data_IF_304819497132
#
_entry.id   IF_304819497132
#
_cell.length_a   1.000
_cell.length_b   1.000
_cell.length_c   1.000
_cell.angle_alpha   90.00
_cell.angle_beta   90.00
_cell.angle_gamma   90.00
#
_symmetry.space_group_name_H-M   'P 1'
#
loop_
_entity.id
_entity.type
_entity.pdbx_description
1 polymer ?
#
# COMPACT_ATOMS: atom_id res chain seq x y z
N UNK A 1 18.16 -45.14 3.11
CA UNK A 1 18.46 -43.93 2.53
C UNK A 1 19.08 -42.87 3.46
N UNK A 2 20.50 -42.53 3.58
CA UNK A 2 20.95 -41.33 4.02
C UNK A 2 20.54 -40.21 3.39
N UNK A 3 19.75 -39.24 3.78
CA UNK A 3 19.27 -37.64 3.52
C UNK A 3 20.50 -37.09 3.27
N UNK A 4 20.92 -37.06 2.13
CA UNK A 4 21.53 -36.15 1.91
C UNK A 4 21.68 -34.40 1.59
N UNK A 5 22.22 -34.44 3.06
CA UNK A 5 22.29 -32.68 3.64
C UNK A 5 22.75 -32.00 2.54
N UNK A 6 22.15 -31.11 2.10
CA UNK A 6 22.32 -29.80 1.31
C UNK A 6 24.12 -28.86 2.40
N UNK A 7 24.63 -28.54 1.36
CA UNK A 7 25.89 -27.94 2.15
C UNK A 7 26.52 -26.77 1.28
N UNK A 8 26.97 -25.63 1.84
CA UNK A 8 27.35 -24.12 1.26
C UNK A 8 28.32 -24.69 0.24
N UNK A 9 28.12 -24.16 -1.18
CA UNK A 9 29.22 -24.17 -2.16
C UNK A 9 29.21 -25.55 -3.05
N UNK A 10 27.81 -26.33 -2.66
CA UNK A 10 27.39 -27.11 -3.30
C UNK A 10 26.70 -26.82 -4.56
N UNK A 11 27.46 -26.96 -5.52
CA UNK A 11 26.10 -27.12 -7.00
C UNK A 11 25.15 -27.98 -6.95
N UNK A 12 23.88 -27.38 -7.25
CA UNK A 12 22.39 -28.34 -7.51
C UNK A 12 21.82 -27.91 -8.91
N UNK A 13 21.17 -28.87 -9.25
CA UNK A 13 20.58 -28.71 -10.70
C UNK A 13 18.98 -28.85 -10.20
N UNK A 14 18.31 -27.98 -10.47
CA UNK A 14 16.45 -27.86 -9.92
C UNK A 14 15.93 -26.87 -11.10
N UNK A 15 14.84 -27.67 -11.07
CA UNK A 15 13.64 -26.17 -12.03
C UNK A 15 13.00 -25.77 -10.52
N UNK A 16 12.55 -24.52 -10.93
CA UNK A 16 12.11 -23.27 -10.53
C UNK A 16 10.68 -23.09 -10.78
N UNK A 17 10.02 -22.86 -9.42
CA UNK A 17 8.30 -23.30 -10.23
C UNK A 17 7.71 -22.45 -9.70
N UNK A 18 8.14 -21.38 -8.43
CA UNK A 18 7.65 -20.29 -7.85
C UNK A 18 8.00 -19.09 -7.61
N UNK A 19 7.46 -17.81 -7.43
CA UNK A 19 8.23 -16.91 -6.50
C UNK A 19 8.70 -16.73 -5.49
N UNK A 20 9.16 -16.73 -4.91
CA UNK A 20 9.50 -16.27 -3.45
C UNK A 20 9.11 -14.85 -2.78
N UNK A 21 9.07 -14.64 -1.53
CA UNK A 21 8.50 -13.60 -0.80
C UNK A 21 9.55 -12.16 -1.25
N UNK A 22 10.76 -12.33 -1.39
CA UNK A 22 11.89 -11.55 -1.31
C UNK A 22 12.21 -10.77 -2.88
N UNK A 23 11.29 -12.07 -3.54
CA UNK A 23 11.53 -12.13 -5.69
C UNK A 23 13.07 -12.72 -6.18
N UNK A 24 13.58 -14.01 -5.09
CA UNK A 24 13.69 -15.44 -5.14
C UNK A 24 12.93 -16.01 -6.20
N UNK A 25 13.38 -16.94 -7.09
CA UNK A 25 12.61 -18.15 -7.42
C UNK A 25 12.61 -19.27 -6.28
N UNK A 26 12.05 -19.89 -6.44
CA UNK A 26 11.70 -21.64 -6.03
C UNK A 26 11.67 -22.17 -6.12
N UNK A 27 12.51 -23.24 -5.77
CA UNK A 27 12.37 -24.61 -6.49
C UNK A 27 12.76 -25.76 -5.48
N UNK A 28 12.24 -26.77 -5.89
CA UNK A 28 12.59 -28.04 -4.99
C UNK A 28 14.01 -28.94 -5.16
N UNK A 29 14.88 -29.01 -3.54
CA UNK A 29 16.01 -30.07 -3.89
C UNK A 29 16.05 -31.27 -3.09
N UNK A 30 15.64 -32.24 -3.22
CA UNK A 30 14.49 -33.67 -2.58
C UNK A 30 13.69 -32.94 -2.22
N UNK A 31 13.76 -33.03 -0.71
CA UNK A 31 12.52 -32.35 0.51
C UNK A 31 13.03 -31.59 0.92
N UNK A 32 14.15 -30.26 0.62
CA UNK A 32 14.50 -28.83 0.74
C UNK A 32 14.03 -28.11 0.03
N UNK A 33 13.53 -27.14 0.46
CA UNK A 33 12.95 -25.95 -0.14
C UNK A 33 13.87 -25.03 -0.46
N UNK A 34 14.18 -24.66 -2.05
CA UNK A 34 15.36 -23.71 -2.36
C UNK A 34 15.12 -22.23 -2.80
N UNK A 35 15.74 -21.32 -2.27
CA UNK A 35 15.21 -19.98 -2.54
C UNK A 35 16.23 -19.84 -3.82
N UNK A 36 16.00 -19.62 -4.69
CA UNK A 36 17.31 -19.14 -5.90
C UNK A 36 16.94 -17.75 -6.18
N UNK A 37 18.30 -16.85 -6.15
CA UNK A 37 18.54 -15.28 -6.61
C UNK A 37 18.79 -15.76 -7.72
N UNK A 38 18.49 -14.72 -8.86
CA UNK A 38 18.68 -14.45 -10.13
C UNK A 38 18.15 -15.46 -11.24
N UNK A 39 17.15 -16.53 -10.68
CA UNK A 39 16.41 -17.37 -11.48
C UNK A 39 15.10 -17.00 -11.86
N UNK A 40 14.15 -17.46 -12.86
CA UNK A 40 12.84 -17.27 -13.01
C UNK A 40 12.18 -18.56 -12.93
N UNK A 41 10.93 -18.50 -12.16
CA UNK A 41 9.72 -19.98 -12.74
C UNK A 41 9.58 -20.12 -13.97
N UNK A 42 9.50 -21.58 -14.10
CA UNK A 42 9.87 -22.30 -15.51
C UNK A 42 10.67 -22.26 -15.96
N UNK A 43 12.20 -21.72 -15.26
CA UNK A 43 13.68 -22.58 -15.75
C UNK A 43 14.19 -23.71 -14.82
N UNK A 44 14.95 -24.22 -15.69
CA UNK A 44 15.97 -25.11 -15.38
C UNK A 44 17.61 -24.36 -15.25
N UNK A 45 17.85 -24.37 -14.01
CA UNK A 45 19.35 -24.27 -13.70
C UNK A 45 20.16 -24.94 -12.86
N UNK A 46 21.34 -24.58 -13.19
CA UNK A 46 22.79 -25.26 -11.81
C UNK A 46 22.45 -23.68 -11.07
N UNK A 47 22.36 -24.27 -9.87
CA UNK A 47 22.58 -23.22 -8.37
C UNK A 47 23.85 -23.17 -7.58
N UNK A 48 24.47 -22.48 -7.13
CA UNK A 48 25.02 -22.66 -5.97
C UNK A 48 24.52 -22.14 -4.49
N UNK A 49 24.78 -23.43 -3.65
CA UNK A 49 23.90 -23.00 -2.36
C UNK A 49 25.02 -22.35 -1.33
N UNK A 50 24.49 -21.15 -1.09
CA UNK A 50 25.03 -19.90 -0.62
C UNK A 50 24.74 -20.13 0.94
N UNK A 51 23.51 -20.41 1.18
CA UNK A 51 23.07 -20.99 2.70
C UNK A 51 22.54 -21.72 3.38
N UNK A 52 22.68 -22.66 4.28
CA UNK A 52 21.88 -23.65 4.53
C UNK A 52 20.90 -23.10 6.17
N UNK A 53 19.57 -23.15 5.75
CA UNK A 53 18.89 -23.33 7.17
C UNK A 53 17.89 -24.67 7.67
N UNK A 54 17.48 -24.44 8.78
CA UNK A 54 16.91 -25.83 8.84
C UNK A 54 15.38 -26.42 8.21
N UNK A 55 15.38 -25.25 7.61
CA UNK A 55 13.76 -26.25 6.22
C UNK A 55 14.33 -25.31 5.51
N UNK A 56 14.95 -24.95 4.68
CA UNK A 56 14.95 -24.14 3.42
C UNK A 56 16.93 -23.75 3.36
N UNK A 57 16.68 -24.00 1.82
CA UNK A 57 18.14 -23.74 1.38
C UNK A 57 17.71 -22.00 0.90
N UNK A 58 19.05 -21.30 0.79
CA UNK A 58 19.34 -20.00 -0.32
C UNK A 58 20.27 -20.17 -1.37
N UNK A 59 19.71 -20.06 -2.65
CA UNK A 59 20.91 -20.49 -3.98
C UNK A 59 21.57 -19.26 -4.68
N UNK A 60 22.16 -18.98 -5.48
CA UNK A 60 22.11 -18.00 -6.35
C UNK A 60 22.49 -18.70 -7.77
N UNK A 61 21.94 -18.90 -9.09
CA UNK A 61 22.16 -18.76 -10.19
C UNK A 61 23.87 -19.19 -10.43
N UNK A 62 23.71 -19.93 -11.19
CA UNK A 62 25.45 -19.73 -11.78
C UNK A 62 25.55 -20.33 -12.97
N UNK A 63 24.47 -21.35 -13.79
CA UNK A 63 23.90 -21.52 -15.06
C UNK A 63 22.75 -21.83 -15.63
N UNK A 64 22.29 -21.13 -16.40
CA UNK A 64 20.96 -21.25 -16.77
C UNK A 64 20.47 -22.54 -17.97
N UNK A 65 20.52 -23.46 -17.68
CA UNK A 65 20.08 -25.23 -18.50
C UNK A 65 18.79 -25.02 -19.63
N UNK A 66 17.64 -23.58 -18.70
CA UNK A 66 16.32 -23.86 -19.83
C UNK A 66 16.08 -22.41 -19.65
N UNK A 67 15.91 -21.47 -20.67
CA UNK A 67 15.93 -20.15 -19.78
C UNK A 67 14.23 -20.01 -20.15
N UNK A 68 13.62 -19.17 -19.11
CA UNK A 68 12.30 -18.42 -19.64
C UNK A 68 12.53 -17.59 -20.55
N UNK A 69 10.82 -17.68 -21.41
CA UNK A 69 11.03 -16.18 -22.45
C UNK A 69 11.29 -15.09 -21.62
N UNK A 70 10.74 -15.11 -20.15
CA UNK A 70 11.43 -13.44 -19.78
C UNK A 70 12.14 -13.26 -19.19
N UNK A 71 13.39 -14.14 -19.86
CA UNK A 71 14.48 -13.55 -19.42
C UNK A 71 15.21 -12.64 -20.25
N UNK A 72 15.35 -11.56 -19.77
CA UNK A 72 16.51 -10.33 -20.29
C UNK A 72 18.21 -10.25 -19.91
N UNK A 73 18.74 -9.87 -20.52
CA UNK A 73 20.08 -9.58 -19.98
C UNK A 73 20.53 -8.38 -19.25
N UNK A 74 20.89 -8.01 -18.10
CA UNK A 74 20.73 -7.38 -16.73
C UNK A 74 21.59 -6.00 -17.32
N UNK A 75 21.00 -4.86 -17.44
CA UNK A 75 21.73 -3.46 -17.83
C UNK A 75 22.97 -3.38 -16.82
N UNK A 76 23.00 -3.61 -15.37
CA UNK A 76 23.73 -3.25 -14.54
C UNK A 76 25.22 -4.17 -14.29
N UNK A 77 25.79 -3.88 -14.01
CA UNK A 77 27.54 -4.42 -14.42
C UNK A 77 27.06 -5.13 -12.66
N UNK A 78 27.04 -4.39 -11.64
CA UNK A 78 27.24 -4.96 -10.29
C UNK A 78 25.80 -6.43 -10.13
N UNK A 79 24.70 -6.31 -11.11
CA UNK A 79 23.62 -7.77 -10.72
C UNK A 79 24.21 -8.74 -10.64
N UNK A 80 23.61 -9.52 -9.98
CA UNK A 80 23.84 -10.47 -9.11
C UNK A 80 24.89 -10.43 -8.08
N UNK A 81 26.03 -9.52 -7.62
CA UNK A 81 26.91 -9.14 -6.79
C UNK A 81 26.45 -8.25 -5.71
N UNK A 82 25.36 -7.06 -6.69
CA UNK A 82 24.79 -6.19 -5.61
C UNK A 82 23.56 -6.66 -5.05
N UNK A 83 23.02 -6.52 -4.05
CA UNK A 83 21.74 -7.53 -3.64
C UNK A 83 20.70 -6.13 -3.97
N UNK A 84 20.82 -5.39 -4.29
CA UNK A 84 19.73 -4.35 -4.69
C UNK A 84 18.80 -4.15 -5.22
N UNK A 85 19.15 -4.61 -6.85
CA UNK A 85 17.84 -5.39 -7.03
C UNK A 85 17.68 -6.69 -7.76
N UNK A 86 16.60 -7.09 -7.63
CA UNK A 86 16.31 -8.69 -7.55
C UNK A 86 15.80 -8.85 -8.81
N UNK A 87 15.08 -7.84 -10.10
CA UNK A 87 14.42 -8.57 -11.12
C UNK A 87 14.98 -8.18 -12.22
N UNK A 88 16.02 -7.14 -12.29
CA UNK A 88 16.58 -6.88 -14.04
C UNK A 88 16.80 -7.73 -14.57
N UNK A 89 17.05 -9.38 -14.46
CA UNK A 89 16.88 -10.39 -15.30
C UNK A 89 15.54 -10.55 -15.94
N UNK A 90 14.39 -10.23 -15.38
CA UNK A 90 13.52 -10.50 -15.75
C UNK A 90 12.93 -9.10 -16.76
N UNK A 91 12.00 -9.57 -17.47
CA UNK A 91 11.23 -9.06 -18.75
C UNK A 91 10.12 -8.05 -17.62
N UNK A 92 10.34 -6.65 -18.33
CA UNK A 92 9.73 -5.60 -17.13
C UNK A 92 7.47 -6.16 -17.04
N UNK A 93 7.49 -6.04 -18.28
CA UNK A 93 5.90 -6.53 -18.15
C UNK A 93 5.91 -7.96 -17.40
N UNK A 94 6.93 -8.78 -17.34
CA UNK A 94 6.77 -9.98 -16.14
C UNK A 94 6.94 -9.06 -14.67
N UNK A 95 7.53 -8.12 -14.60
CA UNK A 95 8.01 -7.76 -13.49
C UNK A 95 6.57 -7.43 -12.87
N UNK A 96 5.51 -6.39 -13.65
CA UNK A 96 3.93 -5.82 -13.41
C UNK A 96 2.98 -7.11 -12.75
N UNK A 97 3.08 -7.84 -14.03
CA UNK A 97 1.96 -9.07 -13.81
C UNK A 97 2.88 -9.89 -11.94
N UNK A 98 3.72 -10.42 -11.95
CA UNK A 98 4.51 -10.78 -10.75
C UNK A 98 3.78 -9.80 -9.44
N UNK A 99 3.78 -8.90 -9.51
CA UNK A 99 3.60 -7.80 -8.59
C UNK A 99 2.06 -7.74 -8.36
N UNK A 100 0.95 -8.13 -9.25
CA UNK A 100 0.14 -7.82 -9.58
C UNK A 100 -0.53 -9.25 -8.52
N UNK A 101 0.06 -10.56 -9.21
CA UNK A 101 -0.26 -11.82 -8.70
C UNK A 101 0.12 -11.94 -7.09
N UNK A 102 1.70 -11.16 -6.59
CA UNK A 102 1.65 -11.28 -4.97
C UNK A 102 1.23 -10.24 -4.49
N UNK A 103 0.67 -9.31 -5.42
CA UNK A 103 -0.44 -8.08 -3.92
C UNK A 103 -1.54 -9.36 -4.13
N UNK A 104 -2.39 -9.81 -5.20
CA UNK A 104 -3.65 -10.93 -4.92
C UNK A 104 -3.33 -11.89 -3.83
N UNK A 105 -2.29 -12.87 -4.17
CA UNK A 105 -1.86 -13.72 -3.05
C UNK A 105 -2.08 -13.16 -1.48
N UNK A 106 -1.59 -11.99 -1.30
CA UNK A 106 -1.31 -11.97 -0.11
C UNK A 106 -2.65 -11.17 0.61
N UNK A 107 -3.71 -10.59 -0.23
CA UNK A 107 -4.98 -9.76 -0.24
C UNK A 107 -5.93 -11.32 0.46
N UNK A 108 -5.46 -12.08 -0.72
CA UNK A 108 -6.38 -13.59 -0.33
C UNK A 108 -5.85 -14.45 0.68
N UNK A 109 -4.57 -14.83 1.14
CA UNK A 109 -3.97 -15.27 2.24
C UNK A 109 -4.12 -14.50 3.36
N UNK A 110 -3.41 -13.70 3.34
CA UNK A 110 -3.78 -12.51 5.19
C UNK A 110 -4.83 -12.08 5.49
N UNK A 111 -5.54 -11.27 4.11
CA UNK A 111 -7.11 -10.85 4.53
C UNK A 111 -8.17 -11.32 4.21
N UNK A 112 -8.19 -13.02 4.00
CA UNK A 112 -8.95 -13.42 3.72
C UNK A 112 -10.52 -12.99 2.37
N UNK A 113 -9.78 -12.46 1.17
CA UNK A 113 -10.51 -11.84 0.21
C UNK A 113 -10.27 -12.99 -0.96
N UNK A 114 -11.50 -14.24 -1.08
CA UNK A 114 -11.67 -14.71 -1.81
C UNK A 114 -11.39 -14.71 -3.44
N UNK A 115 -11.87 -13.37 -4.32
CA UNK A 115 -11.27 -13.03 -5.21
C UNK A 115 -10.93 -11.25 -4.80
N UNK A 116 -9.59 -10.93 -4.02
CA UNK A 116 -9.68 -9.78 -4.26
C UNK A 116 -9.45 -8.28 -5.56
N UNK A 117 -10.43 -7.64 -5.27
CA UNK A 117 -10.46 -6.20 -6.68
C UNK A 117 -8.86 -5.61 -6.78
N UNK A 118 -7.84 -6.50 -7.25
CA UNK A 118 -6.68 -6.40 -7.48
C UNK A 118 -6.67 -6.01 -9.09
N UNK A 119 -6.51 -4.88 -9.69
CA UNK A 119 -6.36 -4.07 -10.52
C UNK A 119 -5.01 -4.20 -11.55
N UNK A 120 -4.50 -4.26 -12.62
CA UNK A 120 -3.10 -4.59 -13.40
C UNK A 120 -2.19 -3.10 -12.92
N UNK A 121 -1.03 -3.77 -12.15
CA UNK A 121 -0.02 -3.06 -11.63
C UNK A 121 0.14 -1.66 -12.84
N UNK A 122 -0.04 -0.26 -12.37
CA UNK A 122 -0.03 0.71 -13.16
C UNK A 122 2.04 1.23 -13.53
N UNK A 123 1.94 0.92 -14.39
CA UNK A 123 3.95 0.85 -14.71
C UNK A 123 4.80 2.10 -14.12
N UNK A 124 5.69 1.90 -13.73
CA UNK A 124 6.42 3.25 -13.42
C UNK A 124 6.79 3.83 -14.87
N UNK A 125 6.67 5.42 -14.95
CA UNK A 125 7.24 5.91 -16.40
C UNK A 125 8.58 5.64 -16.91
N UNK A 126 9.31 5.87 -15.54
CA UNK A 126 10.52 5.87 -15.81
C UNK A 126 11.06 4.46 -15.19
N UNK A 127 12.25 3.25 -15.51
CA UNK A 127 12.98 2.36 -14.99
C UNK A 127 13.81 2.43 -14.40
N UNK A 128 14.58 3.47 -14.88
CA UNK A 128 15.97 3.37 -14.09
C UNK A 128 15.90 5.14 -14.11
N UNK A 129 16.93 5.38 -13.04
CA UNK A 129 17.36 6.92 -12.94
C UNK A 129 16.11 7.25 -11.99
N UNK A 130 15.07 6.54 -11.39
CA UNK A 130 14.24 7.26 -10.84
C UNK A 130 14.09 7.81 -9.13
N UNK A 131 15.15 6.94 -8.53
CA UNK A 131 15.70 7.24 -6.93
C UNK A 131 16.30 8.45 -6.77
N UNK A 132 15.91 9.01 -5.95
CA UNK A 132 16.27 10.50 -5.40
C UNK A 132 17.04 10.58 -4.20
N UNK A 133 17.22 9.32 -3.85
CA UNK A 133 17.50 8.78 -2.21
C UNK A 133 18.86 7.32 -1.97
N UNK A 134 19.67 7.36 -1.89
CA UNK A 134 20.67 6.69 -1.18
C UNK A 134 21.52 6.72 -0.06
N UNK A 135 21.42 5.47 0.27
CA UNK A 135 22.32 5.44 1.35
C UNK A 135 23.32 4.68 1.31
N UNK A 136 24.68 4.83 1.43
CA UNK A 136 25.69 3.91 1.00
C UNK A 136 26.48 3.32 2.54
N UNK A 137 27.07 2.30 2.36
CA UNK A 137 28.04 1.25 3.05
C UNK A 137 29.27 2.10 2.76
N UNK A 138 30.57 2.49 3.79
CA UNK A 138 31.97 2.51 3.48
C UNK A 138 32.74 1.70 3.86
N UNK A 139 33.76 1.52 3.31
CA UNK A 139 34.48 0.56 3.61
C UNK A 139 35.74 1.06 3.95
N UNK A 140 36.91 0.56 4.29
CA UNK A 140 38.19 1.02 5.39
C UNK A 140 38.84 2.36 4.43
N UNK A 141 39.22 1.39 3.08
CA UNK A 141 39.71 2.39 2.70
C UNK A 141 39.00 3.79 1.57
N UNK A 142 37.63 3.68 2.09
CA UNK A 142 36.78 5.41 1.49
C UNK A 142 35.86 4.72 0.98
N UNK A 143 35.74 4.02 -0.01
CA UNK A 143 34.58 3.40 -1.16
C UNK A 143 33.66 3.22 -0.49
N UNK A 144 32.61 3.85 -1.59
CA UNK A 144 31.28 4.05 -1.34
C UNK A 144 30.72 2.52 -1.91
N UNK A 145 29.72 2.19 -1.26
CA UNK A 145 29.01 0.86 -1.92
C UNK A 145 28.04 0.40 -1.17
N UNK A 146 27.27 -1.14 -1.53
CA UNK A 146 26.69 -1.72 -0.49
C UNK A 146 27.29 -2.98 0.07
N UNK A 147 26.64 -3.64 0.95
CA UNK A 147 26.69 -5.37 1.53
C UNK A 147 25.46 -5.84 1.02
N UNK A 148 25.98 -7.21 0.31
CA UNK A 148 25.43 -8.16 -0.03
C UNK A 148 24.77 -8.44 0.67
N UNK A 149 23.43 -9.01 0.96
CA UNK A 149 22.67 -9.32 1.62
C UNK A 149 22.52 -10.95 2.31
N UNK A 150 23.27 -11.70 1.13
CA UNK A 150 22.89 -13.26 1.03
C UNK A 150 24.94 -13.58 1.91
N UNK A 151 25.90 -12.66 0.93
CA UNK A 151 27.29 -13.35 1.43
C UNK A 151 27.67 -12.36 2.32
N UNK A 152 27.64 -11.07 2.57
CA UNK A 152 27.64 -10.14 3.74
C UNK A 152 28.94 -9.49 3.05
N UNK A 153 29.29 -9.43 1.64
CA UNK A 153 30.59 -9.25 1.15
C UNK A 153 29.91 -7.54 0.74
N UNK A 154 30.71 -6.67 1.11
CA UNK A 154 31.23 -5.07 0.43
C UNK A 154 31.51 -5.42 -1.38
N UNK A 155 30.75 -4.17 -1.68
CA UNK A 155 30.10 -4.33 -3.41
C UNK A 155 30.45 -2.83 -3.29
N UNK A 156 31.41 -2.75 -4.04
CA UNK A 156 32.36 -1.15 -4.50
C UNK A 156 31.26 -0.70 -5.46
N UNK A 157 30.61 0.27 -6.11
CA UNK A 157 29.13 1.04 -6.73
C UNK A 157 29.63 2.65 -7.28
N UNK A 158 30.24 2.45 -9.11
CA UNK A 158 30.89 3.91 -9.28
C UNK A 158 29.82 4.31 -10.25
N UNK A 159 28.28 3.40 -10.33
CA UNK A 159 27.77 3.82 -10.77
C UNK A 159 26.13 2.95 -9.97
N UNK A 160 24.75 3.35 -10.04
CA UNK A 160 23.82 3.27 -10.02
C UNK A 160 23.14 3.35 -11.12
N UNK A 161 22.67 2.24 -11.59
CA UNK A 161 21.17 2.64 -12.61
C UNK A 161 19.60 2.99 -12.20
N UNK A 162 19.93 2.58 -10.85
CA UNK A 162 18.33 2.95 -9.93
C UNK A 162 18.17 4.48 -10.09
N UNK A 163 19.72 5.17 -9.38
CA UNK A 163 20.10 6.24 -8.86
C UNK A 163 19.74 7.42 -9.91
N UNK A 164 19.09 8.50 -9.62
CA UNK A 164 19.05 9.69 -9.95
C UNK A 164 20.79 9.94 -10.64
N UNK A 165 20.97 11.00 -11.66
CA UNK A 165 22.00 11.92 -11.39
C UNK A 165 23.13 12.49 -10.86
N UNK A 166 22.10 13.33 -10.01
CA UNK A 166 22.28 14.04 -8.54
C UNK A 166 22.70 13.01 -7.15
N UNK A 167 22.73 12.03 -7.59
CA UNK A 167 23.01 10.99 -7.03
C UNK A 167 24.73 9.88 -7.57
N UNK A 168 24.20 10.23 -8.49
CA UNK A 168 25.70 9.13 -8.69
C UNK A 168 27.03 9.95 -9.56
N UNK A 169 26.53 11.10 -9.64
CA UNK A 169 27.74 12.62 -9.72
C UNK A 169 28.47 12.61 -8.05
N UNK A 170 27.64 12.93 -7.41
CA UNK A 170 28.55 12.83 -5.69
C UNK A 170 28.92 11.67 -6.09
N UNK A 171 27.99 10.32 -5.75
CA UNK A 171 28.94 9.27 -5.50
C UNK A 171 30.12 8.79 -6.45
N UNK A 172 30.48 9.11 -7.86
CA UNK A 172 31.56 9.16 -8.52
C UNK A 172 32.93 10.35 -7.69
N UNK A 173 32.60 11.51 -7.40
CA UNK A 173 33.41 12.39 -6.60
C UNK A 173 33.95 12.12 -5.08
N UNK A 174 33.02 11.53 -4.44
CA UNK A 174 33.01 10.89 -3.04
C UNK A 174 34.11 9.61 -3.47
N UNK A 175 34.01 9.00 -4.25
CA UNK A 175 34.93 7.38 -4.23
C UNK A 175 36.28 7.20 -3.53
N UNK A 176 36.73 6.49 -2.81
CA UNK A 176 37.97 6.45 -2.06
C UNK A 176 38.24 7.55 -1.07
N UNK A 177 37.25 8.25 -1.13
CA UNK A 177 37.69 9.68 -0.21
C UNK A 177 36.95 10.08 1.31
N UNK A 178 36.31 8.91 1.58
CA UNK A 178 35.33 8.81 2.47
C UNK A 178 35.43 8.06 3.90
N UNK A 179 36.64 7.55 4.13
CA UNK A 179 37.77 6.69 5.17
C UNK A 179 37.07 7.55 6.77
N UNK A 180 36.67 8.69 6.43
CA UNK A 180 36.21 9.21 7.88
C UNK A 180 34.62 8.96 8.55
N UNK A 181 33.91 7.94 7.49
CA UNK A 181 32.99 7.43 8.07
C UNK A 181 32.52 6.03 7.79
N UNK A 182 31.28 5.35 8.46
CA UNK A 182 30.74 3.87 7.95
C UNK A 182 29.67 3.98 7.01
N UNK A 183 28.83 4.87 6.81
CA UNK A 183 28.04 5.40 5.73
C UNK A 183 27.87 6.99 5.80
N UNK A 184 27.77 7.06 4.78
CA UNK A 184 27.19 8.32 3.72
C UNK A 184 25.65 8.08 3.42
N UNK A 185 24.43 9.09 3.53
CA UNK A 185 23.09 9.16 2.51
C UNK A 185 23.53 10.41 1.83
N UNK A 186 22.92 10.24 0.74
CA UNK A 186 22.80 11.32 -0.81
C UNK A 186 21.43 11.45 -0.97
N UNK A 187 20.98 12.54 -0.98
CA UNK A 187 19.75 12.53 -1.61
C UNK A 187 19.71 13.51 -2.51
N UNK A 188 18.95 13.94 -3.57
CA UNK A 188 18.81 14.60 -4.60
C UNK A 188 17.27 15.12 -4.97
N UNK A 189 17.16 16.66 -5.25
CA UNK A 189 15.56 16.99 -6.02
C UNK A 189 16.43 16.47 -7.51
N UNK A 190 14.84 15.97 -7.65
CA UNK A 190 15.16 15.40 -9.39
C UNK A 190 14.92 17.02 -10.37
N UNK A 191 13.69 17.58 -9.71
CA UNK A 191 13.52 19.34 -10.64
C UNK A 191 14.69 20.58 -9.99
N UNK A 192 15.01 20.44 -8.71
CA UNK A 192 15.97 21.36 -7.92
C UNK A 192 16.66 21.20 -8.56
N UNK A 193 17.76 19.79 -8.56
CA UNK A 193 19.26 19.54 -8.33
C UNK A 193 19.80 20.17 -6.90
N UNK A 194 18.77 20.43 -6.15
CA UNK A 194 19.95 20.17 -4.40
C UNK A 194 20.27 19.10 -4.01
N UNK A 195 21.39 19.20 -3.74
CA UNK A 195 21.82 17.41 -3.14
C UNK A 195 22.16 18.20 -1.39
N UNK A 196 22.12 16.67 -0.77
CA UNK A 196 22.01 16.63 0.36
C UNK A 196 22.89 16.00 1.08
N UNK A 197 24.03 15.91 1.54
CA UNK A 197 24.95 14.67 1.52
C UNK A 197 25.52 14.90 3.15
N UNK A 198 25.31 13.24 3.62
CA UNK A 198 25.05 13.29 5.36
C UNK A 198 25.88 11.71 5.66
N UNK A 199 26.60 12.18 6.64
CA UNK A 199 27.01 13.34 7.65
C UNK A 199 28.06 14.32 6.99
N UNK A 200 28.51 15.19 8.04
CA UNK A 200 29.48 16.39 7.30
C UNK A 200 30.75 15.53 6.84
N UNK A 201 31.33 15.85 5.71
CA UNK A 201 32.85 15.61 5.67
C UNK A 201 33.76 16.37 6.03
N UNK A 202 34.61 15.88 6.46
CA UNK A 202 36.04 16.57 7.30
C UNK A 202 37.50 16.40 6.12
N UNK A 203 37.10 15.63 5.02
CA UNK A 203 37.96 15.42 4.28
C UNK A 203 38.92 16.65 3.06
N UNK A 204 40.25 16.87 3.22
CA UNK A 204 40.34 18.25 2.28
C UNK A 204 40.49 18.04 0.93
N UNK A 205 40.32 16.66 0.76
CA UNK A 205 40.23 16.54 -1.02
C UNK A 205 39.10 16.44 -1.57
N UNK A 206 37.93 16.29 -0.48
CA UNK A 206 36.30 16.47 -1.13
C UNK A 206 35.92 17.99 -1.43
N UNK A 207 35.68 18.52 -2.30
CA UNK A 207 34.67 19.97 -2.47
C UNK A 207 33.48 20.15 -2.76
N UNK A 208 32.74 18.39 -2.81
CA UNK A 208 31.24 18.53 -2.20
C UNK A 208 30.62 19.33 -1.21
N UNK A 209 30.04 20.02 -1.21
CA UNK A 209 29.47 20.29 0.34
C UNK A 209 29.02 18.99 0.81
N UNK A 210 28.84 19.28 1.79
CA UNK A 210 28.33 18.26 2.91
C UNK A 210 27.77 18.86 4.21
N UNK A 211 26.63 17.78 4.50
CA UNK A 211 26.30 18.75 6.29
C UNK A 211 25.07 19.42 5.98
N UNK A 212 24.60 19.46 5.16
CA UNK A 212 23.07 20.19 4.77
C UNK A 212 22.01 19.64 5.88
N UNK A 213 21.16 20.32 6.11
CA UNK A 213 20.35 20.25 6.96
C UNK A 213 19.06 19.42 6.12
N UNK A 214 18.79 20.40 5.26
CA UNK A 214 17.97 19.72 4.52
C UNK A 214 18.19 20.20 2.65
N UNK A 215 17.31 19.63 1.60
CA UNK A 215 17.07 19.89 0.41
C UNK A 215 16.09 20.26 -0.17
N UNK A 216 15.41 20.36 -1.22
CA UNK A 216 14.37 21.15 -1.91
C UNK A 216 14.09 19.78 -2.83
N UNK A 217 12.75 20.03 -3.39
CA UNK A 217 12.44 19.20 -4.58
C UNK A 217 10.87 19.20 -4.68
N UNK A 218 10.59 18.47 -5.98
CA UNK A 218 9.33 19.63 -6.55
C UNK A 218 8.10 18.05 -6.65
N UNK A 219 7.02 17.84 -6.47
CA UNK A 219 5.83 16.84 -7.22
C UNK A 219 4.62 17.64 -7.68
N UNK A 220 4.49 17.51 -8.75
CA UNK A 220 3.34 17.91 -9.65
C UNK A 220 3.37 19.29 -9.55
N UNK A 221 5.15 20.11 -9.54
CA UNK A 221 4.78 21.37 -9.53
C UNK A 221 4.95 21.98 -8.17
N UNK A 222 4.28 21.64 -6.87
CA UNK A 222 4.33 22.25 -5.86
C UNK A 222 6.31 21.55 -5.17
N UNK A 223 6.60 22.49 -4.45
CA UNK A 223 7.70 22.78 -3.70
C UNK A 223 7.98 22.30 -2.71
N UNK A 224 8.68 21.49 -2.60
CA UNK A 224 9.02 20.99 -0.92
C UNK A 224 10.21 20.87 -0.23
N UNK A 225 10.20 21.01 1.22
CA UNK A 225 11.40 21.20 1.85
C UNK A 225 11.58 19.74 2.34
N UNK A 226 12.66 18.96 2.82
CA UNK A 226 13.06 18.04 3.13
C UNK A 226 14.39 17.70 3.73
N UNK A 227 14.18 18.15 5.53
CA UNK A 227 15.35 18.01 6.24
C UNK A 227 15.51 16.23 6.15
N UNK A 228 17.08 16.28 6.39
CA UNK A 228 18.14 15.09 6.48
C UNK A 228 17.23 14.04 7.09
N UNK A 229 15.99 13.91 8.81
CA UNK A 229 15.54 12.91 9.12
C UNK A 229 14.71 12.41 8.81
N UNK A 230 13.68 13.27 7.69
CA UNK A 230 12.73 13.08 7.39
C UNK A 230 12.32 12.40 6.10
N UNK A 231 11.28 11.57 6.11
CA UNK A 231 10.68 10.39 4.52
C UNK A 231 10.20 11.45 3.76
N UNK A 232 10.76 10.93 2.55
CA UNK A 232 10.51 11.69 1.64
C UNK A 232 10.29 10.65 0.26
N UNK A 233 8.96 10.64 -0.83
CA UNK A 233 9.08 10.33 -1.78
C UNK A 233 10.43 9.77 -2.31
N UNK A 234 10.48 8.38 -3.05
CA UNK A 234 12.09 7.95 -3.71
C UNK A 234 12.14 8.22 -5.75
N UNK A 235 10.60 7.90 -5.79
CA UNK A 235 10.37 7.83 -7.18
C UNK A 235 9.06 9.14 -7.37
N UNK A 236 9.72 10.18 -7.53
CA UNK A 236 8.81 11.77 -7.57
C UNK A 236 8.27 10.87 -8.80
N UNK A 237 7.93 10.90 -10.04
CA UNK A 237 6.98 11.12 -11.14
C UNK A 237 5.86 9.92 -10.47
N UNK A 238 6.28 8.59 -10.18
CA UNK A 238 5.44 7.22 -9.67
C UNK A 238 4.48 7.98 -8.15
N UNK A 239 5.13 9.00 -8.16
CA UNK A 239 4.39 9.53 -6.65
C UNK A 239 2.94 10.42 -6.96
N UNK A 240 3.32 11.43 -8.21
CA UNK A 240 1.90 11.81 -9.06
C UNK A 240 1.43 11.05 -9.44
N UNK A 241 1.41 9.88 -9.89
CA UNK A 241 0.26 8.69 -10.07
C UNK A 241 -0.36 8.07 -9.29
N UNK A 242 0.62 7.91 -7.96
CA UNK A 242 0.00 7.60 -6.50
C UNK A 242 -1.45 8.50 -6.20
N UNK A 243 -0.80 10.17 -6.31
CA UNK A 243 -2.27 11.12 -6.09
C UNK A 243 -2.87 11.27 -7.17
N UNK A 244 -3.01 11.15 -8.40
CA UNK A 244 -3.54 10.73 -9.50
C UNK A 244 -4.71 9.66 -8.86
N UNK A 245 -4.61 8.19 -8.51
CA UNK A 245 -5.49 7.52 -7.76
C UNK A 245 -6.28 7.45 -7.19
N UNK A 246 -5.14 8.56 -6.09
CA UNK A 246 -6.10 8.97 -4.56
C UNK A 246 -7.31 9.84 -4.96
N UNK A 247 -6.86 10.91 -5.79
CA UNK A 247 -8.56 11.51 -6.28
C UNK A 247 -8.95 10.93 -7.00
N UNK A 248 -8.58 10.24 -8.14
CA UNK A 248 -10.03 9.93 -8.54
C UNK A 248 -10.81 8.83 -8.35
N UNK A 249 -10.74 8.03 -6.93
CA UNK A 249 -10.80 6.96 -6.58
C UNK A 249 -11.71 7.79 -5.32
N UNK A 250 -11.32 8.72 -4.70
CA UNK A 250 -11.45 9.49 -3.33
C UNK A 250 -12.95 10.41 -3.85
N UNK A 251 -12.93 11.07 -5.15
CA UNK A 251 -13.93 12.44 -5.82
C UNK A 251 -14.13 12.83 -5.13
N UNK A 252 -13.27 13.52 -4.21
CA UNK A 252 -13.58 15.12 -3.21
C UNK A 252 -13.96 16.05 -3.66
N UNK A 253 -14.61 16.79 -2.91
CA UNK A 253 -14.95 18.25 -3.75
C UNK A 253 -14.49 19.44 -2.81
N UNK A 254 -14.77 20.49 -3.01
CA UNK A 254 -14.22 21.60 -2.54
C UNK A 254 -14.91 22.28 -1.10
N UNK A 255 -16.35 21.25 -0.76
CA UNK A 255 -16.65 21.49 0.70
C UNK A 255 -16.49 20.03 1.58
N UNK A 256 -15.79 19.22 1.12
CA UNK A 256 -15.34 18.21 1.82
C UNK A 256 -13.68 18.49 2.74
N UNK A 257 -13.96 17.34 3.49
CA UNK A 257 -12.69 17.77 4.89
C UNK A 257 -12.35 16.15 4.33
N UNK A 258 -11.08 16.27 4.50
CA UNK A 258 -9.98 15.33 4.15
C UNK A 258 -9.01 14.79 5.14
N UNK A 259 -8.76 13.66 5.71
CA UNK A 259 -8.09 13.25 6.72
C UNK A 259 -6.72 12.66 6.10
N UNK A 260 -5.81 13.19 6.11
CA UNK A 260 -4.27 12.90 5.76
C UNK A 260 -3.36 12.26 7.14
N UNK A 261 -3.74 10.76 7.88
CA UNK A 261 -3.85 10.44 8.75
C UNK A 261 -2.26 10.18 9.11
N UNK A 262 -1.12 10.28 7.90
CA UNK A 262 0.14 9.72 8.35
C UNK A 262 0.75 10.71 7.44
N UNK A 263 0.77 12.01 7.49
CA UNK A 263 0.92 13.22 6.45
C UNK A 263 2.75 13.06 6.41
N UNK A 264 3.65 12.69 7.09
CA UNK A 264 4.95 12.77 6.84
C UNK A 264 5.87 14.61 6.80
N UNK A 265 6.34 14.69 5.47
CA UNK A 265 6.48 16.40 4.92
C UNK A 265 5.60 16.68 4.55
N UNK A 266 4.19 16.55 4.58
CA UNK A 266 2.62 16.95 3.99
C UNK A 266 2.27 16.94 2.59
N UNK A 267 3.42 15.93 1.93
CA UNK A 267 3.30 15.55 0.36
C UNK A 267 1.33 15.02 0.14
N UNK A 268 0.84 14.34 0.50
CA UNK A 268 -0.53 14.74 0.10
C UNK A 268 -1.43 15.36 0.76
N UNK A 269 -0.99 15.90 1.77
CA UNK A 269 -1.91 17.16 2.28
C UNK A 269 -2.12 18.24 1.53
N UNK A 270 -0.27 18.98 0.73
CA UNK A 270 -0.27 19.76 -0.09
C UNK A 270 -1.07 19.70 -1.19
N UNK A 271 -0.77 18.19 -1.69
CA UNK A 271 -1.03 17.80 -3.32
C UNK A 271 -2.82 17.78 -3.46
N UNK A 272 -3.83 17.34 -2.60
CA UNK A 272 -4.97 17.26 -1.84
C UNK A 272 -5.53 18.51 -1.79
N UNK A 273 -4.78 19.29 -1.19
CA UNK A 273 -5.41 20.39 -0.65
C UNK A 273 -6.32 21.47 -1.63
N UNK A 274 -5.50 21.21 -2.84
CA UNK A 274 -6.34 21.89 -4.30
C UNK A 274 -7.60 21.89 -4.33
N UNK A 275 -8.05 20.47 -3.91
CA UNK A 275 -9.42 19.56 -4.88
C UNK A 275 -10.72 19.93 -3.35
N UNK A 276 -10.15 19.88 -2.05
CA UNK A 276 -10.71 20.12 -0.72
C UNK A 276 -11.47 20.92 0.08
N UNK A 277 -12.26 21.21 0.66
CA UNK A 277 -12.68 22.44 1.61
C UNK A 277 -11.49 22.53 3.10
N UNK A 278 -11.15 21.31 3.09
CA UNK A 278 -10.19 21.36 4.11
C UNK A 278 -9.48 20.11 4.46
N UNK A 279 -8.01 20.15 4.78
CA UNK A 279 -7.22 19.26 5.18
C UNK A 279 -6.83 19.21 6.48
N UNK A 280 -6.96 18.02 7.54
CA UNK A 280 -6.55 17.15 8.56
C UNK A 280 -5.76 16.53 8.62
N UNK A 281 -4.23 17.19 8.69
CA UNK A 281 -3.28 16.23 8.39
C UNK A 281 -1.78 15.44 9.69
N UNK A 282 -1.78 14.63 9.82
CA UNK A 282 -1.84 13.93 11.08
C UNK A 282 -0.28 13.70 11.09
N UNK A 283 0.98 13.66 12.33
CA UNK A 283 2.08 13.41 11.82
C UNK A 283 2.57 12.90 13.45
N UNK A 284 3.65 12.18 13.90
CA UNK A 284 4.04 11.92 15.15
C UNK A 284 5.35 12.69 14.99
N UNK A 285 5.90 12.87 13.99
CA UNK A 285 7.68 12.97 13.73
C UNK A 285 7.49 14.27 14.17
N UNK A 286 7.63 15.51 14.42
CA UNK A 286 8.36 16.41 15.18
C UNK A 286 9.48 17.61 14.13
N UNK A 287 10.22 16.24 13.56
CA UNK A 287 10.77 16.40 12.47
C UNK A 287 10.25 16.81 11.02
N UNK A 288 9.34 15.97 10.64
CA UNK A 288 8.16 15.83 9.80
C UNK A 288 7.61 17.09 9.76
N UNK A 289 6.81 17.15 10.99
CA UNK A 289 6.00 18.39 11.09
C UNK A 289 6.61 19.88 10.72
N UNK A 290 7.68 19.72 11.37
CA UNK A 290 8.62 21.18 10.98
C UNK A 290 8.67 21.42 9.77
N UNK A 291 9.04 20.00 8.78
CA UNK A 291 9.26 20.39 7.60
C UNK A 291 7.69 20.63 6.78
N UNK A 292 6.65 19.75 7.13
CA UNK A 292 5.27 19.74 6.77
C UNK A 292 4.74 21.31 7.19
N UNK A 293 4.78 22.07 8.33
CA UNK A 293 4.62 23.19 8.38
C UNK A 293 5.12 24.65 7.21
N UNK A 294 6.75 24.21 6.84
CA UNK A 294 7.06 25.51 5.61
C UNK A 294 6.24 24.70 4.21
N UNK A 295 6.08 23.36 3.90
CA UNK A 295 5.49 22.79 3.24
C UNK A 295 4.11 23.76 2.68
N UNK A 296 3.32 23.59 3.63
CA UNK A 296 1.95 23.65 3.97
C UNK A 296 1.93 25.49 4.21
N UNK A 297 2.74 26.22 4.76
CA UNK A 297 2.45 27.54 5.18
C UNK A 297 2.29 28.57 4.66
N UNK A 298 1.54 28.51 2.79
CA UNK A 298 1.06 29.17 2.28
C UNK A 298 -0.63 28.54 1.69
N UNK A 299 -0.48 27.04 2.29
CA UNK A 299 -1.84 26.53 1.83
C UNK A 299 -3.29 26.82 3.30
N UNK A 300 -3.98 27.79 3.09
CA UNK A 300 -4.57 28.32 4.25
C UNK A 300 -5.62 26.93 4.78
N UNK A 301 -6.15 26.14 4.10
CA UNK A 301 -6.83 24.73 3.77
C UNK A 301 -6.56 23.75 4.74
N UNK A 302 -5.07 23.90 5.57
CA UNK A 302 -4.20 22.32 5.71
C UNK A 302 -4.16 22.78 7.18
N UNK A 303 -4.83 22.06 8.21
CA UNK A 303 -4.39 21.95 9.04
C UNK A 303 -3.68 20.51 9.97
N UNK A 304 -2.31 21.29 10.62
CA UNK A 304 -1.55 20.48 10.87
C UNK A 304 -1.24 19.80 12.45
N UNK A 305 -1.67 18.67 12.64
CA UNK A 305 -1.83 18.25 13.85
C UNK A 305 -0.35 17.60 14.27
N UNK A 306 0.59 17.69 15.53
CA UNK A 306 1.43 16.72 15.65
C UNK A 306 0.59 15.79 16.97
N UNK A 307 0.98 14.93 16.84
CA UNK A 307 0.60 13.43 17.65
C UNK A 307 0.56 11.84 16.58
N UNK A 308 0.28 10.81 17.66
CA UNK A 308 0.30 9.55 17.15
C UNK A 308 -0.83 9.36 16.58
N UNK A 309 -0.87 9.12 15.44
CA UNK A 309 -2.71 9.06 14.82
C UNK A 309 -3.72 7.91 16.11
N UNK A 310 -3.13 7.08 16.31
CA UNK A 310 -4.02 6.51 17.65
C UNK A 310 -4.65 7.07 18.52
N UNK A 311 -3.74 8.51 18.91
CA UNK A 311 -4.09 9.20 20.02
C UNK A 311 -4.83 10.34 19.55
N UNK A 312 -4.35 10.77 18.89
CA UNK A 312 -5.10 11.81 17.90
C UNK A 312 -6.60 12.09 16.92
N UNK A 313 -7.12 10.14 16.56
CA UNK A 313 -8.48 10.04 15.95
C UNK A 313 -9.04 10.09 16.64
N UNK A 314 -9.11 9.71 17.84
CA UNK A 314 -10.22 9.13 18.96
C UNK A 314 -10.78 11.08 19.32
N UNK A 315 -10.30 11.64 19.30
CA UNK A 315 -10.60 13.19 19.48
C UNK A 315 -10.53 14.39 18.91
N UNK A 316 -10.62 13.58 17.45
CA UNK A 316 -11.41 15.13 16.06
C UNK A 316 -12.66 14.90 16.57
N UNK A 317 -13.23 16.21 16.58
CA UNK A 317 -14.46 16.64 16.68
C UNK A 317 -14.98 17.23 15.47
N UNK A 318 -14.43 17.14 14.46
CA UNK A 318 -14.78 17.18 12.80
C UNK A 318 -14.60 15.80 12.05
N UNK A 319 -16.10 15.34 11.35
CA UNK A 319 -15.51 14.10 11.03
C UNK A 319 -15.20 14.77 9.37
N UNK A 320 -14.23 13.42 9.45
CA UNK A 320 -13.89 13.65 7.75
C UNK A 320 -14.98 12.98 6.65
N UNK A 321 -14.95 13.57 5.71
CA UNK A 321 -15.73 13.28 4.60
C UNK A 321 -15.00 12.28 3.17
N UNK A 322 -13.59 11.80 3.60
CA UNK A 322 -12.55 11.50 3.18
C UNK A 322 -11.21 10.85 3.91
N UNK A 323 -10.66 9.93 3.80
CA UNK A 323 -9.02 9.67 4.80
C UNK A 323 -8.39 8.93 3.37
N UNK A 324 -7.02 9.57 4.07
CA UNK A 324 -5.93 8.92 3.35
C UNK A 324 -5.32 8.15 4.56
N UNK A 325 -4.48 7.20 4.21
CA UNK A 325 -3.76 6.39 5.05
C UNK A 325 -2.16 6.38 4.42
N UNK A 326 -1.20 6.63 5.06
CA UNK A 326 0.12 6.10 4.66
C UNK A 326 0.71 5.56 5.67
N UNK A 327 0.37 4.59 6.35
CA UNK A 327 1.31 3.92 7.17
C UNK A 327 2.78 3.56 7.69
N UNK A 328 3.68 2.91 8.06
CA UNK A 328 5.01 2.58 7.96
C UNK A 328 4.44 1.11 7.46
N UNK A 329 5.39 0.89 7.43
CA UNK A 329 5.37 -1.36 6.77
C UNK A 329 4.75 -1.62 7.78
N UNK A 330 4.91 -1.73 9.01
CA UNK A 330 3.84 -2.48 10.12
C UNK A 330 2.31 -2.47 9.92
N UNK A 331 2.20 -1.48 9.48
CA UNK A 331 0.88 -1.06 8.91
C UNK A 331 0.01 -0.55 10.04
N UNK A 332 -1.29 0.21 10.21
CA UNK A 332 -2.05 0.54 11.23
C UNK A 332 -2.16 0.29 12.36
N UNK A 333 -1.58 1.28 13.48
CA UNK A 333 -1.97 0.80 14.91
C UNK A 333 -3.82 0.09 15.02
N UNK A 334 -4.19 -0.73 15.88
CA UNK A 334 -5.70 -1.79 15.69
C UNK A 334 -6.05 -0.17 16.51
N UNK A 335 -5.95 0.69 17.20
CA UNK A 335 -6.49 1.82 17.78
C UNK A 335 -7.48 3.24 16.64
N UNK A 336 -5.66 2.90 15.43
CA UNK A 336 -6.24 3.86 14.52
C UNK A 336 -7.59 3.19 13.42
N UNK A 337 -7.45 2.16 13.06
CA UNK A 337 -8.82 1.41 12.50
C UNK A 337 -9.81 1.79 13.30
N UNK A 338 -9.86 1.00 14.63
CA UNK A 338 -11.12 1.32 15.55
C UNK A 338 -11.44 2.72 15.11
N UNK A 339 -10.65 3.72 15.42
CA UNK A 339 -11.18 5.08 15.37
C UNK A 339 -11.54 5.54 13.88
N UNK A 340 -11.28 5.23 12.84
CA UNK A 340 -11.40 4.89 11.17
C UNK A 340 -13.32 4.72 11.24
N UNK A 341 -12.87 3.16 12.02
CA UNK A 341 -14.88 2.88 11.97
C UNK A 341 -15.43 3.76 12.72
N UNK A 342 -15.35 4.73 13.66
CA UNK A 342 -15.97 5.11 14.48
C UNK A 342 -16.18 6.29 13.78
N UNK A 343 -15.18 6.97 13.12
CA UNK A 343 -15.05 8.29 13.05
C UNK A 343 -15.57 8.06 11.65
N UNK A 344 -16.11 6.66 10.70
CA UNK A 344 -16.59 6.60 9.94
C UNK A 344 -17.10 7.34 8.44
N UNK A 345 -15.86 7.90 8.16
CA UNK A 345 -15.29 8.60 6.57
C UNK A 345 -16.57 7.60 5.50
N UNK A 346 -16.69 8.43 4.63
CA UNK A 346 -17.22 7.46 3.32
C UNK A 346 -16.62 6.93 2.51
N UNK A 347 -15.41 6.93 2.22
CA UNK A 347 -14.18 6.87 1.36
C UNK A 347 -13.23 6.88 2.03
N UNK A 348 -12.18 5.66 2.08
CA UNK A 348 -10.78 5.29 2.34
C UNK A 348 -9.71 5.40 1.15
N UNK A 349 -8.69 5.98 1.38
CA UNK A 349 -7.81 5.54 0.13
C UNK A 349 -6.18 5.12 1.17
N UNK A 350 -5.94 3.67 1.27
CA UNK A 350 -5.14 3.72 1.49
C UNK A 350 -3.77 3.03 1.13
N UNK A 351 -2.78 3.91 1.32
CA UNK A 351 -1.63 3.29 0.59
C UNK A 351 -0.83 2.63 1.62
N UNK A 352 -0.20 1.32 0.63
CA UNK A 352 0.79 0.97 1.68
C UNK A 352 1.87 0.10 0.58
N UNK A 353 3.23 0.32 1.18
CA UNK A 353 4.31 -0.60 0.27
C UNK A 353 4.50 -2.30 0.75
N UNK A 354 3.52 -2.71 1.42
CA UNK A 354 3.59 -3.96 2.06
C UNK A 354 2.11 -4.67 1.96
N UNK A 355 2.30 -5.61 1.33
CA UNK A 355 0.83 -5.92 0.74
C UNK A 355 0.16 -7.08 1.80
N UNK A 356 1.29 -7.52 2.94
CA UNK A 356 0.34 -8.50 3.31
C UNK A 356 0.03 -7.37 4.59
N UNK A 357 0.72 -6.77 5.26
CA UNK A 357 0.08 -6.14 6.22
C UNK A 357 -1.05 -4.93 5.92
N UNK A 358 -1.43 -4.86 4.76
CA UNK A 358 -2.76 -4.00 4.07
C UNK A 358 -3.75 -5.28 3.93
N UNK A 359 -3.14 -6.32 3.72
CA UNK A 359 -4.62 -7.31 3.79
C UNK A 359 -4.79 -7.55 5.08
N UNK A 360 -4.34 -7.18 5.86
CA UNK A 360 -4.69 -7.35 7.62
C UNK A 360 -5.41 -6.26 7.53
N UNK A 361 -4.73 -5.17 7.36
CA UNK A 361 -5.80 -4.20 7.97
C UNK A 361 -7.06 -3.64 6.92
N UNK A 362 -7.00 -4.29 5.99
CA UNK A 362 -8.30 -4.26 4.97
C UNK A 362 -9.25 -5.00 4.93
N UNK A 363 -8.53 -6.15 6.03
CA UNK A 363 -9.88 -7.48 6.85
C UNK A 363 -10.45 -6.61 8.08
N UNK A 364 -9.64 -6.06 8.71
CA UNK A 364 -10.37 -5.13 10.13
C UNK A 364 -11.62 -4.53 9.41
N UNK A 365 -11.32 -3.38 8.66
CA UNK A 365 -12.08 -2.67 8.37
C UNK A 365 -13.06 -2.70 7.38
N UNK A 366 -13.21 -4.29 6.73
CA UNK A 366 -14.52 -4.55 5.67
C UNK A 366 -14.85 -5.75 6.65
N UNK A 367 -14.20 -6.26 8.07
CA UNK A 367 -15.43 -7.05 8.66
C UNK A 367 -16.45 -6.19 9.40
N UNK A 368 -15.76 -4.87 9.62
CA UNK A 368 -16.54 -3.58 10.68
C UNK A 368 -17.47 -3.32 9.74
N UNK A 369 -17.04 -1.89 8.71
CA UNK A 369 -18.25 -0.92 8.15
C UNK A 369 -17.37 -0.87 6.88
N UNK A 370 -16.53 -1.26 6.26
CA UNK A 370 -16.26 -0.68 4.70
C UNK A 370 -16.12 -2.10 3.78
N UNK A 371 -16.32 -1.77 2.68
CA UNK A 371 -16.41 -2.63 1.45
C UNK A 371 -15.06 -2.37 0.60
N UNK A 372 -14.18 -3.34 0.26
CA UNK A 372 -13.44 -3.07 -0.53
C UNK A 372 -13.92 -3.04 -1.73
N UNK A 373 -13.48 -1.94 -2.65
CA UNK A 373 -14.04 -1.53 -4.43
C UNK A 373 -13.08 -1.91 -4.95
N UNK A 374 -11.74 -1.70 -5.01
CA UNK A 374 -10.48 -2.23 -5.64
C UNK A 374 -9.22 -2.04 -5.22
N UNK A 375 -8.11 -2.76 -4.86
CA UNK A 375 -6.92 -2.34 -4.86
C UNK A 375 -5.97 -2.01 -6.46
N UNK A 376 -5.33 -0.62 -6.38
CA UNK A 376 -4.17 -0.31 -7.66
C UNK A 376 -3.04 -0.43 -7.41
N UNK A 377 -2.67 -1.68 -7.56
CA UNK A 377 -0.73 -1.92 -7.17
C UNK A 377 -0.31 -0.51 -8.34
N UNK A 378 1.01 -0.02 -7.99
CA UNK A 378 1.85 1.05 -8.60
C UNK A 378 3.16 0.40 -8.66
N UNK A 379 3.94 0.50 -9.80
CA UNK A 379 5.56 -0.17 -9.42
C UNK A 379 6.33 1.46 -9.30
N UNK A 380 6.29 1.53 -7.67
CA UNK A 380 6.97 2.71 -7.18
C UNK A 380 8.74 2.36 -7.13
N UNK A 381 8.97 1.42 -7.29
CA UNK A 381 10.13 0.34 -7.02
C UNK A 381 10.43 -0.22 -8.42
N UNK A 382 10.15 0.19 -9.66
CA UNK A 382 11.15 -0.75 -10.96
C UNK A 382 12.47 -2.08 -10.84
N UNK A 383 12.60 -2.98 -10.94
CA UNK A 383 13.61 -4.02 -10.86
C UNK A 383 13.80 -4.21 -9.50
N UNK A 384 12.74 -3.87 -8.57
CA UNK A 384 12.64 -5.14 -7.04
C UNK A 384 11.66 -5.35 -7.72
N UNK A 385 11.51 -6.17 -6.24
CA UNK A 385 10.35 -6.93 -6.01
C UNK A 385 8.98 -6.04 -4.97
N UNK A 386 9.68 -5.25 -4.59
CA UNK A 386 8.73 -4.00 -4.04
C UNK A 386 7.72 -3.77 -5.01
N UNK A 387 6.12 -3.12 -4.31
CA UNK A 387 5.29 -3.09 -5.12
C UNK A 387 4.29 -1.99 -4.03
N UNK A 388 4.18 -0.52 -4.53
CA UNK A 388 3.31 -0.05 -4.24
C UNK A 388 1.68 -0.01 -3.98
N UNK A 389 0.86 -0.26 -3.26
CA UNK A 389 -0.60 0.08 -3.22
C UNK A 389 -1.52 0.93 -2.96
N UNK A 390 -2.73 1.80 -3.39
CA UNK A 390 -3.59 2.11 -2.93
C UNK A 390 -4.91 1.07 -3.08
N UNK A 391 -5.28 1.12 -2.07
CA UNK A 391 -6.85 0.41 -2.01
C UNK A 391 -7.86 1.53 -1.77
N UNK A 392 -8.57 1.64 -2.18
CA UNK A 392 -10.32 2.16 -2.22
C UNK A 392 -11.10 1.06 -1.40
N UNK A 393 -11.38 2.16 -0.53
CA UNK A 393 -12.56 1.55 0.62
C UNK A 393 -13.79 2.34 0.94
N UNK A 394 -15.23 1.79 0.51
CA UNK A 394 -16.29 2.81 0.75
C UNK A 394 -17.21 2.05 1.74
N UNK A 395 -17.69 2.84 2.86
CA UNK A 395 -18.56 2.68 3.82
C UNK A 395 -19.41 2.08 3.88
N UNK A 396 -19.74 0.76 4.00
CA UNK A 396 -20.91 -0.13 3.97
C UNK A 396 -22.32 0.66 4.26
N UNK A 397 -22.76 0.81 2.93
CA UNK A 397 -24.28 1.47 3.56
C UNK A 397 -25.05 0.29 4.54
N UNK A 398 -25.53 1.43 5.64
CA UNK A 398 -26.51 0.85 6.66
C UNK A 398 -27.52 -0.52 5.92
N UNK A 399 -27.41 -1.55 6.55
CA UNK A 399 -28.50 -2.41 6.31
C UNK A 399 -29.83 -1.81 5.66
N UNK A 400 -30.33 -1.79 4.95
CA UNK A 400 -31.89 -1.54 4.91
C UNK A 400 -32.28 -1.89 5.65
N UNK A 401 -33.18 -0.78 6.47
CA UNK A 401 -34.21 -1.67 7.50
C UNK A 401 -35.36 -2.44 7.52
N UNK A 402 -34.92 -3.67 7.69
CA UNK A 402 -36.44 -4.61 7.48
C UNK A 402 -37.94 -3.89 8.59
N UNK A 403 -38.77 -3.41 7.96
CA UNK A 403 -39.79 -2.90 8.87
C UNK A 403 -41.32 -4.40 8.81
N UNK A 404 -41.63 -4.18 9.46
CA UNK A 404 -43.29 -5.03 9.53
C UNK A 404 -44.22 -4.21 9.63
N UNK A 405 -45.02 -3.45 8.96
CA UNK A 405 -45.71 -3.30 8.72
C UNK A 405 -47.36 -3.97 9.31
N UNK A 406 -47.09 -4.38 10.68
CA UNK A 406 -48.55 -5.43 11.30
C UNK A 406 -48.25 -5.27 12.86
N UNK A 407 -49.43 -5.11 13.43
CA UNK A 407 -49.19 -5.59 14.97
C UNK A 407 -49.08 -6.72 15.93
N UNK A 408 -49.57 -7.70 14.49
CA UNK A 408 -49.71 -9.20 14.80
C UNK A 408 -48.71 -9.60 15.53
N UNK A 409 -48.55 -10.01 16.75
CA UNK A 409 -47.60 -11.23 17.63
C UNK A 409 -47.16 -12.59 16.97
N UNK A 410 -48.06 -13.58 16.05
CA UNK A 410 -48.20 -14.34 14.75
C UNK A 410 -46.55 -14.17 13.36
N UNK A 411 -47.05 -12.85 13.03
CA UNK A 411 -45.79 -12.63 12.38
C UNK A 411 -44.84 -11.90 12.85
N UNK A 412 -44.92 -11.53 14.39
CA UNK A 412 -43.08 -10.97 14.75
C UNK A 412 -42.97 -12.16 15.01
N UNK A 413 -43.02 -13.45 15.56
CA UNK A 413 -42.44 -14.47 16.24
C UNK A 413 -42.12 -15.55 14.60
N UNK A 414 -42.77 -15.35 13.63
CA UNK A 414 -42.39 -15.62 12.34
C UNK A 414 -41.32 -15.26 12.06
N UNK A 415 -41.40 -13.95 11.86
CA UNK A 415 -39.72 -13.13 11.66
C UNK A 415 -38.69 -13.14 12.24
N UNK A 416 -38.97 -13.23 13.78
CA UNK A 416 -38.24 -13.67 14.73
C UNK A 416 -37.56 -15.08 14.56
N UNK A 417 -38.14 -15.83 14.45
CA UNK A 417 -37.75 -17.55 14.06
C UNK A 417 -37.02 -17.40 12.77
N UNK A 418 -36.85 -16.71 11.63
CA UNK A 418 -35.67 -16.78 10.56
C UNK A 418 -34.62 -15.97 11.33
N UNK A 419 -34.48 -15.47 12.02
CA UNK A 419 -33.62 -14.45 12.65
C UNK A 419 -33.22 -13.25 12.19
N UNK A 420 -34.47 -12.56 11.69
CA UNK A 420 -34.29 -11.42 10.98
C UNK A 420 -34.41 -10.38 11.95
N UNK A 421 -33.73 -9.58 11.82
CA UNK A 421 -34.02 -8.00 12.87
C UNK A 421 -34.47 -6.66 12.08
N UNK A 422 -35.84 -6.93 12.67
CA UNK A 422 -36.75 -5.80 12.44
C UNK A 422 -37.27 -5.06 13.08
N UNK A 423 -37.95 -3.93 12.59
CA UNK A 423 -38.83 -2.85 13.20
C UNK A 423 -40.09 -3.23 13.00
N UNK A 424 -41.23 -2.88 14.52
CA UNK A 424 -42.56 -3.32 14.11
C UNK A 424 -43.28 -1.69 13.87
N UNK A 425 -43.62 -1.09 12.49
CA UNK A 425 -44.65 -0.29 12.58
C UNK A 425 -45.70 -0.26 12.08
N UNK A 426 -46.60 -0.53 12.82
CA UNK A 426 -48.18 -0.69 12.45
C UNK A 426 -48.65 0.18 11.84
N UNK A 427 -49.61 -0.33 10.94
CA UNK A 427 -50.24 0.69 9.41
C UNK A 427 -51.45 1.27 9.55
N UNK A 428 -51.55 1.77 10.60
CA UNK A 428 -53.22 2.10 11.29
C UNK A 428 -53.88 2.99 9.64
N UNK A 429 -53.97 1.77 9.22
CA UNK A 429 -55.39 1.70 8.08
C UNK A 429 -56.62 1.22 8.24
N UNK A 430 -57.77 2.05 7.66
CA UNK A 430 -59.11 1.22 7.71
C UNK A 430 -59.21 0.10 6.93
N UNK A 431 -59.53 -1.04 7.57
CA UNK A 431 -59.73 -2.97 7.35
C UNK A 431 -60.91 -3.33 6.71
N UNK A 432 -61.85 -2.54 5.47
CA UNK A 432 -63.15 -2.77 5.76
C UNK A 432 -62.96 -2.79 4.06
N UNK A 433 -64.01 -4.31 3.59
CA UNK A 433 -64.00 -4.70 2.62
C UNK A 433 -64.81 -3.67 1.70
N UNK A 434 -64.48 -3.82 0.26
CA UNK A 434 -65.13 -3.70 -1.03
C UNK A 434 -66.46 -3.96 -1.10
N UNK A 435 -67.19 -2.91 -1.70
CA UNK A 435 -68.81 -4.37 -2.43
C UNK A 435 -68.28 -5.16 -3.49
N UNK A 436 -68.32 -6.42 -3.47
CA UNK A 436 -67.85 -7.78 -4.64
C UNK A 436 -66.63 -7.94 -4.45
N UNK A 437 -65.84 -7.64 -3.27
CA UNK A 437 -64.55 -8.25 -3.39
C UNK A 437 -64.19 -9.19 -2.90
N UNK A 438 -63.58 -10.29 -3.84
CA UNK A 438 -63.66 -11.53 -2.97
C UNK A 438 -62.59 -11.85 -1.80
N UNK A 439 -62.78 -12.68 -0.82
CA UNK A 439 -61.49 -12.27 0.75
C UNK A 439 -60.16 -12.58 0.05
N UNK A 440 -59.72 -13.28 -0.65
CA UNK A 440 -58.77 -13.35 -1.48
C UNK A 440 -58.02 -11.62 -2.04
N UNK A 441 -58.80 -11.52 -2.37
CA UNK A 441 -58.36 -10.15 -3.69
C UNK A 441 -58.63 -8.86 -2.15
N UNK A 442 -59.04 -8.99 -1.03
CA UNK A 442 -58.74 -7.73 -0.28
C UNK A 442 -58.13 -8.32 1.06
N UNK A 443 -57.14 -9.33 0.64
CA UNK A 443 -56.06 -9.96 1.62
C UNK A 443 -54.84 -9.11 0.98
N UNK A 444 -55.02 -9.33 -0.40
CA UNK A 444 -53.42 -8.69 -1.13
C UNK A 444 -53.60 -7.51 -1.01
N UNK A 445 -54.93 -6.58 -1.31
CA UNK A 445 -55.25 -4.90 -1.38
C UNK A 445 -54.45 -4.79 -0.26
N UNK A 446 -55.46 -5.07 1.18
CA UNK A 446 -54.77 -4.85 3.01
C UNK A 446 -53.72 -5.15 2.94
N UNK A 447 -52.81 -5.93 2.68
CA UNK A 447 -51.37 -6.16 2.37
C UNK A 447 -50.72 -5.17 2.17
N UNK A 448 -50.72 -5.06 0.55
CA UNK A 448 -50.48 -3.61 -0.10
C UNK A 448 -50.45 -2.53 0.26
N UNK A 449 -51.53 -1.31 0.98
CA UNK A 449 -52.28 -0.53 1.28
C UNK A 449 -51.15 -0.66 3.02
N UNK A 450 -51.24 -1.53 3.64
CA UNK A 450 -50.88 -1.58 4.94
C UNK A 450 -48.84 -1.20 4.42
N UNK A 451 -48.22 -2.03 3.34
CA UNK A 451 -47.09 -1.69 3.31
C UNK A 451 -46.73 -0.58 2.56
N UNK A 452 -47.29 0.00 1.74
CA UNK A 452 -47.40 1.39 1.09
C UNK A 452 -47.38 2.62 2.42
N UNK A 453 -48.75 2.21 3.31
CA UNK A 453 -48.79 4.01 4.31
C UNK A 453 -47.58 3.53 5.40
N UNK A 454 -46.85 2.51 5.66
CA UNK A 454 -45.72 2.30 6.26
C UNK A 454 -44.82 3.16 5.20
N UNK A 455 -44.30 2.44 4.08
CA UNK A 455 -43.09 2.97 2.85
C UNK A 455 -43.43 4.33 3.11
N UNK A 456 -44.25 4.66 3.29
CA UNK A 456 -44.42 6.47 2.69
C UNK A 456 -43.26 6.80 4.29
N UNK A 457 -43.42 6.33 5.26
CA UNK A 457 -42.86 7.01 6.70
C UNK A 457 -41.29 7.00 6.70
N UNK A 458 -40.70 6.59 5.93
CA UNK A 458 -38.96 5.89 5.52
C UNK A 458 -38.62 6.48 4.39
N UNK A 459 -37.50 7.17 4.26
CA UNK A 459 -36.48 7.12 3.16
C UNK A 459 -35.74 6.14 2.26
N UNK A 460 -35.85 4.94 3.11
CA UNK A 460 -35.19 3.66 2.40
C UNK A 460 -35.57 2.64 3.72
N UNK A 461 -35.84 1.30 3.06
CA UNK A 461 -36.20 0.20 3.87
C UNK A 461 -36.89 -1.20 2.61
N UNK A 462 -37.35 -1.91 3.74
CA UNK A 462 -37.85 -3.01 3.12
C UNK A 462 -38.69 -3.17 4.44
N UNK A 463 -39.81 -3.00 3.82
CA UNK A 463 -41.78 -2.86 4.42
C UNK A 463 -42.09 -4.30 4.02
N UNK A 464 -42.57 -5.34 5.22
CA UNK A 464 -43.11 -6.17 5.45
C UNK A 464 -44.51 -5.92 5.63
N UNK A 465 -45.85 -6.27 4.64
CA UNK A 465 -46.88 -6.40 5.60
C UNK A 465 -47.96 -7.81 4.65
N UNK A 466 -48.69 -8.13 6.01
CA UNK A 466 -49.65 -9.14 5.25
C UNK A 466 -50.89 -9.23 5.64
N UNK A 467 -51.73 -9.74 5.35
CA UNK A 467 -53.28 -9.87 5.70
C UNK A 467 -53.95 -11.02 5.73
N UNK A 468 -54.75 -11.52 6.59
CA UNK A 468 -55.62 -12.72 6.49
C UNK A 468 -56.70 -12.52 6.69
N UNK A 469 -57.79 -13.21 5.53
CA UNK A 469 -58.84 -13.38 5.88
C UNK A 469 -59.77 -14.42 6.34
N UNK A 470 -60.16 -14.71 7.25
CA UNK A 470 -61.30 -15.82 7.74
C UNK A 470 -62.40 -15.68 7.18
#
# INVERSE_FOLDING_TARGET
>A
MQEQKLVKGQQISLSLVSWGRLGEAMGQWEETDVFVTGGIPGEKVVAEVVRVHRRYAAASVIEVLEASEWRVEPPCPYYGVCSGCQWQHVDYRRQLTVKQEKVADALHRVGDFIEPPVLPVRPSPIQYGYRNHARFTINRDGDLGFVNRQTRQFVRIDRCMLMHEGINGPLAELQGKCAETSQLSIRSGQETRDTLVQPTLINPEISLASGQKFYGDSIDGHAFRVSSPSFFQVNVEQTVQVVQVIREALEVKKTDVLLDAYTGVGTFAVLMAPYVGKVIAVEESSAAVADARLNTGEIPNIELVLGKTEDVLPNLTEKPDAAILDPPRAGCHPRTIESLIDLSPPKIAYVSCDAETLGRDLNLLCESAYTLEQVVPLDMFPQTHHVECVALLTRKSPAAPIILASASPRRRELLTGLGLVFQVVPSDIPEEPQPGEPPSKMAERLSLEKAQAVAARFQHGFVIAADSVV
#
